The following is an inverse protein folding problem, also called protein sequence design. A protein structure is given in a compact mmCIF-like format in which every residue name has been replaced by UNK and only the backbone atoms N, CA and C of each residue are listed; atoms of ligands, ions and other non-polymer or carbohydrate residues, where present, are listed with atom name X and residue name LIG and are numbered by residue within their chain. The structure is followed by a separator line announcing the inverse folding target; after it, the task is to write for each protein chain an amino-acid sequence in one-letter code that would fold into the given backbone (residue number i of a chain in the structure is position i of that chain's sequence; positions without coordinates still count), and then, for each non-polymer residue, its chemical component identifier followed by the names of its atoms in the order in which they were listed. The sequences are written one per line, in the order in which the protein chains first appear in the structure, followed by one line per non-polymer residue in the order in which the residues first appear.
data_IF_040450424679
#
_entry.id   IF_040450424679
#
_cell.length_a   1.000
_cell.length_b   1.000
_cell.length_c   1.000
_cell.angle_alpha   90.00
_cell.angle_beta   90.00
_cell.angle_gamma   90.00
#
_symmetry.space_group_name_H-M   'P 1'
#
loop_
_entity.id
_entity.type
_entity.pdbx_description
1 polymer ?
#
# COMPACT_ATOMS: atom_id res chain seq x y z
N UNK A 1 -9.79 -9.66 4.90
CA UNK A 1 -10.65 -9.69 3.56
C UNK A 1 -9.50 -9.46 2.62
N UNK A 2 -9.14 -10.08 1.63
CA UNK A 2 -8.44 -10.02 0.38
C UNK A 2 -8.61 -9.00 -0.62
N UNK A 3 -8.30 -8.01 -0.55
CA UNK A 3 -8.01 -7.19 -2.26
C UNK A 3 -8.64 -7.74 -3.28
N UNK A 4 -9.18 -7.13 -4.08
CA UNK A 4 -9.40 -8.12 -5.56
C UNK A 4 -9.86 -6.92 -6.53
N UNK A 5 -8.88 -6.33 -7.22
CA UNK A 5 -9.04 -5.75 -8.27
C UNK A 5 -10.39 -5.63 -9.17
N UNK A 6 -11.38 -5.01 -9.19
CA UNK A 6 -12.49 -5.33 -9.99
C UNK A 6 -12.49 -4.73 -11.66
N UNK A 7 -12.20 -3.72 -11.70
CA UNK A 7 -12.22 -3.06 -12.69
C UNK A 7 -10.76 -2.12 -12.79
N UNK A 8 -9.95 -1.17 -14.10
CA UNK A 8 -9.06 0.08 -13.37
C UNK A 8 -9.79 1.13 -12.68
N UNK A 9 -9.09 1.59 -12.07
CA UNK A 9 -9.86 2.70 -11.25
C UNK A 9 -9.11 3.98 -11.64
N UNK A 10 -9.61 5.10 -10.96
CA UNK A 10 -8.72 6.72 -11.77
C UNK A 10 -9.82 7.18 -12.26
N UNK A 11 -9.47 8.92 -12.41
CA UNK A 11 -10.12 9.57 -13.75
C UNK A 11 -9.96 9.22 -14.88
N UNK A 12 -8.77 8.43 -15.15
CA UNK A 12 -8.25 8.78 -16.46
C UNK A 12 -6.92 7.46 -16.09
N UNK A 13 -7.00 6.74 -17.60
CA UNK A 13 -6.15 5.78 -17.30
C UNK A 13 -4.85 6.22 -16.92
N UNK A 14 -4.25 5.51 -16.03
CA UNK A 14 -2.78 5.11 -15.70
C UNK A 14 -1.42 5.83 -16.48
N UNK A 15 -0.90 6.93 -16.18
CA UNK A 15 -0.39 7.19 -17.00
C UNK A 15 1.15 6.87 -16.38
N UNK A 16 2.25 6.76 -17.43
CA UNK A 16 4.07 6.61 -17.50
C UNK A 16 4.30 7.36 -16.15
N UNK A 17 4.08 8.57 -15.91
CA UNK A 17 4.65 9.25 -14.44
C UNK A 17 3.63 9.59 -13.35
N UNK A 18 2.76 8.54 -13.35
CA UNK A 18 2.19 8.72 -12.42
C UNK A 18 1.70 7.21 -11.43
N UNK A 19 1.48 7.00 -10.10
CA UNK A 19 1.28 6.23 -9.81
C UNK A 19 -0.42 5.68 -9.24
N UNK A 20 -0.84 4.23 -9.68
CA UNK A 20 -1.99 4.10 -9.06
C UNK A 20 -1.84 3.71 -7.11
N UNK A 21 -3.12 4.33 -6.92
CA UNK A 21 -2.69 4.29 -5.03
C UNK A 21 -4.24 3.88 -4.54
N UNK A 22 -3.64 2.49 -3.36
CA UNK A 22 -4.65 1.50 -2.83
C UNK A 22 -4.05 1.51 -1.17
N UNK A 23 -5.06 2.41 -1.03
CA UNK A 23 -4.75 2.36 0.52
C UNK A 23 -5.50 1.38 1.53
N UNK A 24 -4.94 0.46 2.38
CA UNK A 24 -5.45 -0.59 3.47
C UNK A 24 -5.24 0.56 4.94
N UNK A 25 -6.84 0.41 5.58
CA UNK A 25 -7.26 1.09 6.87
C UNK A 25 -7.16 -0.51 7.22
N UNK A 26 -6.10 -0.18 8.47
CA UNK A 26 -5.99 -1.82 9.32
C UNK A 26 -6.70 -1.68 10.61
N UNK A 27 -7.61 -1.97 11.08
CA UNK A 27 -7.81 -2.41 12.89
C UNK A 27 -7.65 -3.55 13.45
N UNK A 28 -6.21 -3.55 14.36
CA UNK A 28 -6.08 -4.65 14.84
C UNK A 28 -5.96 -4.70 16.77
N UNK A 29 -5.98 -5.73 17.52
CA UNK A 29 -5.80 -5.27 18.71
C UNK A 29 -4.49 -4.81 19.41
N UNK A 30 -3.82 -4.99 18.44
CA UNK A 30 -2.07 -5.35 18.26
C UNK A 30 -1.45 -4.54 16.98
N UNK A 31 -1.84 -2.84 17.22
CA UNK A 31 -1.49 -1.88 16.05
C UNK A 31 -0.04 -1.93 15.90
N UNK A 32 1.02 -2.23 16.74
CA UNK A 32 2.40 -1.86 17.20
C UNK A 32 2.84 -3.06 16.59
N UNK A 33 2.28 -4.67 16.55
CA UNK A 33 2.56 -5.58 16.13
C UNK A 33 2.59 -5.65 14.64
N UNK A 34 1.47 -4.97 14.06
CA UNK A 34 1.16 -4.77 12.50
C UNK A 34 1.88 -3.91 11.82
N UNK A 35 2.70 -2.75 12.71
CA UNK A 35 3.68 -2.11 12.47
C UNK A 35 4.80 -2.49 11.90
N UNK A 36 5.45 -3.66 13.18
CA UNK A 36 6.55 -3.70 13.00
C UNK A 36 6.72 -5.26 12.16
N UNK A 37 5.70 -5.59 11.50
CA UNK A 37 5.65 -7.09 10.31
C UNK A 37 5.42 -6.08 9.49
N UNK A 38 4.79 -4.65 9.19
CA UNK A 38 4.81 -4.31 7.91
C UNK A 38 6.57 -3.63 8.14
N UNK A 39 7.58 -3.20 8.48
CA UNK A 39 8.37 -2.78 8.97
C UNK A 39 9.33 -4.10 8.34
N UNK A 40 9.10 -5.14 8.51
CA UNK A 40 9.93 -6.42 8.23
C UNK A 40 9.60 -6.84 6.75
N UNK A 41 8.42 -6.84 6.54
CA UNK A 41 8.14 -6.89 4.98
C UNK A 41 8.58 -5.97 3.84
N UNK A 42 8.58 -4.08 4.48
CA UNK A 42 9.00 -3.37 3.93
C UNK A 42 10.94 -3.01 3.68
N UNK A 43 11.27 -3.87 4.82
CA UNK A 43 13.16 -3.88 4.70
C UNK A 43 12.97 -4.73 4.14
N UNK A 44 12.49 -5.81 3.53
CA UNK A 44 13.11 -6.52 2.24
C UNK A 44 13.48 -6.02 0.91
N UNK A 45 12.35 -4.29 1.02
CA UNK A 45 12.28 -3.87 -0.29
C UNK A 45 13.66 -2.61 -0.16
N UNK A 46 14.54 -2.64 0.35
CA UNK A 46 15.19 -0.93 0.43
C UNK A 46 16.54 -0.85 -0.39
N UNK A 47 16.50 0.15 -0.81
CA UNK A 47 16.22 1.40 -0.01
C UNK A 47 16.13 2.39 -0.97
N UNK A 48 15.36 3.03 -0.57
CA UNK A 48 14.42 4.84 -1.32
C UNK A 48 13.53 5.74 0.10
N UNK A 49 14.31 5.84 1.08
CA UNK A 49 13.48 6.70 2.33
C UNK A 49 13.22 8.19 1.78
N UNK A 50 11.81 8.45 0.83
CA UNK A 50 11.63 9.77 0.08
C UNK A 50 10.17 9.98 1.12
N UNK A 51 10.57 11.70 1.91
CA UNK A 51 9.00 11.63 2.26
C UNK A 51 8.00 12.39 1.13
N UNK A 52 6.59 11.53 0.98
CA UNK A 52 5.50 12.44 0.28
C UNK A 52 4.48 12.37 1.30
N UNK A 53 3.47 13.73 0.91
CA UNK A 53 2.34 14.08 1.72
C UNK A 53 1.79 13.14 2.93
N UNK A 54 1.29 11.63 2.46
CA UNK A 54 1.02 10.73 3.53
C UNK A 54 2.14 10.35 4.37
N UNK A 55 3.42 10.09 4.12
CA UNK A 55 4.54 9.83 5.09
C UNK A 55 5.63 9.27 4.26
N UNK A 56 6.68 8.80 4.91
CA UNK A 56 7.88 8.37 4.41
C UNK A 56 7.46 6.93 3.45
N UNK A 57 7.92 7.43 2.71
CA UNK A 57 8.08 5.68 2.02
C UNK A 57 9.09 4.69 2.31
N UNK A 58 8.82 3.47 3.16
CA UNK A 58 9.21 2.34 3.60
C UNK A 58 9.72 1.39 2.89
N UNK A 59 9.57 0.95 1.63
CA UNK A 59 10.01 0.02 0.85
C UNK A 59 9.78 0.54 -0.67
N UNK A 60 11.06 0.08 -1.31
CA UNK A 60 11.05 0.47 -3.19
C UNK A 60 11.27 -0.24 -3.56
N UNK A 61 10.81 -0.75 -5.02
CA UNK A 61 11.29 -1.91 -5.80
C UNK A 61 11.30 -1.52 -6.79
N UNK A 62 12.34 -0.58 -7.74
CA UNK A 62 13.37 0.08 -8.82
C UNK A 62 11.91 0.99 -9.03
N UNK A 63 11.54 1.64 -8.41
CA UNK A 63 10.70 2.94 -8.33
C UNK A 63 9.44 1.84 -9.10
N UNK A 64 8.63 0.58 -9.11
CA UNK A 64 7.95 0.44 -9.28
C UNK A 64 6.81 0.20 -8.31
N UNK A 65 6.79 -0.35 -7.02
CA UNK A 65 5.91 -0.05 -6.26
C UNK A 65 6.50 0.15 -5.05
N UNK A 66 5.74 1.21 -4.29
CA UNK A 66 5.86 1.62 -2.63
C UNK A 66 5.37 1.99 -1.85
N UNK A 67 5.56 1.65 -0.75
CA UNK A 67 4.52 1.98 0.57
C UNK A 67 4.88 2.97 1.36
N UNK A 68 4.06 3.74 1.75
CA UNK A 68 3.84 4.44 2.84
C UNK A 68 2.75 4.11 4.33
N UNK A 69 3.00 4.31 5.50
CA UNK A 69 2.40 3.57 6.12
C UNK A 69 2.14 5.90 7.18
N UNK A 70 1.01 5.56 8.15
CA UNK A 70 0.69 6.44 8.73
C UNK A 70 -0.44 6.08 9.87
N UNK A 71 -0.53 6.36 10.93
CA UNK A 71 -1.70 6.28 11.77
C UNK A 71 -3.15 7.08 11.69
N UNK A 72 -3.84 6.35 11.77
CA UNK A 72 -5.19 7.32 11.93
C UNK A 72 -6.44 7.03 12.56
N UNK A 73 -7.27 8.44 13.03
CA UNK A 73 -8.59 7.68 13.79
C UNK A 73 -9.52 7.28 13.12
N UNK A 74 -10.22 6.70 13.08
CA UNK A 74 -11.38 6.77 12.54
C UNK A 74 -12.88 7.60 13.15
N UNK A 75 -13.61 8.09 13.22
CA UNK A 75 -15.00 8.95 12.74
C UNK A 75 -15.17 8.87 14.47
N UNK A 76 -15.17 7.28 15.19
CA UNK A 76 -15.61 6.43 17.12
C UNK A 76 -14.39 7.14 17.30
N UNK A 77 -12.75 7.51 17.05
CA UNK A 77 -12.02 7.94 17.76
C UNK A 77 -11.28 6.33 17.55
N UNK A 78 -11.64 5.52 16.81
CA UNK A 78 -10.64 4.58 17.30
C UNK A 78 -9.10 4.75 16.38
N UNK A 79 -7.94 4.40 17.00
CA UNK A 79 -7.03 4.19 16.52
C UNK A 79 -6.59 3.14 15.33
N UNK A 80 -6.10 3.39 14.70
CA UNK A 80 -5.62 2.61 13.31
C UNK A 80 -4.66 2.64 12.52
N UNK A 81 -4.12 1.82 11.77
CA UNK A 81 -3.03 1.84 10.87
C UNK A 81 -3.36 2.14 9.09
N UNK A 82 -2.94 3.13 8.46
CA UNK A 82 -3.18 3.35 7.20
C UNK A 82 -1.85 2.42 6.71
N UNK A 83 -1.93 1.77 5.67
CA UNK A 83 -0.66 1.55 4.46
C UNK A 83 -1.19 1.98 3.53
N UNK A 84 -0.51 2.75 2.72
CA UNK A 84 -0.67 3.18 0.83
C UNK A 84 0.07 2.78 0.38
N UNK A 85 -0.02 2.03 -0.68
CA UNK A 85 0.40 0.93 -2.12
C UNK A 85 0.14 2.01 -2.86
N UNK A 86 1.58 2.64 -3.41
CA UNK A 86 1.79 2.87 -4.58
C UNK A 86 2.62 2.07 -5.92
N UNK A 87 1.84 2.37 -6.99
CA UNK A 87 2.27 1.21 -8.31
C UNK A 87 2.16 1.90 -9.56
N UNK A 88 3.95 1.81 -10.10
CA UNK A 88 3.88 2.54 -11.38
C UNK A 88 3.79 1.27 -12.60
N UNK A 89 3.04 1.56 -13.23
CA UNK A 89 3.18 1.25 -15.06
C UNK A 89 4.69 0.66 -15.00
N UNK A 90 5.26 -0.38 -16.18
CA UNK A 90 6.62 -0.01 -16.27
C UNK A 90 6.77 0.68 -17.88
N UNK A 91 7.97 1.35 -18.14
CA UNK A 91 8.43 2.12 -18.60
C UNK A 91 8.44 1.86 -20.35
N UNK A 92 7.30 2.03 -20.78
CA UNK A 92 7.41 1.69 -22.14
C UNK A 92 6.07 0.69 -22.42
N UNK A 93 5.48 0.02 -21.19
CA UNK A 93 4.30 -1.16 -20.98
C UNK A 93 3.46 -0.65 -20.50
N UNK A 94 1.45 -0.62 -21.24
CA UNK A 94 0.59 -0.14 -20.90
C UNK A 94 -0.11 -0.67 -19.09
N UNK A 95 -0.31 0.55 -18.27
CA UNK A 95 -0.42 0.27 -16.91
C UNK A 95 -0.97 -0.85 -16.19
N UNK A 96 -1.33 -2.50 -16.77
CA UNK A 96 -1.68 -3.53 -16.58
C UNK A 96 -0.71 -4.23 -15.50
N UNK A 97 0.30 -3.50 -15.20
CA UNK A 97 1.13 -4.19 -14.44
C UNK A 97 1.36 -3.48 -12.76
N UNK A 98 1.33 -2.25 -12.95
CA UNK A 98 1.12 -1.48 -11.92
C UNK A 98 -0.09 -1.96 -10.94
N UNK A 99 -1.25 -2.47 -11.51
CA UNK A 99 -2.63 -3.09 -10.45
C UNK A 99 -2.14 -4.62 -10.05
N UNK A 100 -1.74 -5.31 -10.72
CA UNK A 100 -1.46 -6.75 -10.65
C UNK A 100 -0.67 -6.82 -9.19
N UNK A 101 0.45 -5.35 -9.48
CA UNK A 101 1.62 -5.23 -8.31
C UNK A 101 0.64 -5.13 -6.89
N UNK A 102 0.21 -4.03 -7.06
CA UNK A 102 -0.77 -3.61 -5.83
C UNK A 102 -1.49 -5.13 -5.40
N UNK A 103 -2.40 -5.88 -6.50
CA UNK A 103 -3.16 -7.25 -5.97
C UNK A 103 -1.91 -8.26 -5.21
N UNK A 104 -0.85 -7.92 -5.61
CA UNK A 104 0.33 -8.77 -4.67
C UNK A 104 0.78 -8.23 -3.55
N UNK A 105 0.70 -6.96 -3.50
CA UNK A 105 1.22 -6.60 -2.46
C UNK A 105 0.40 -6.77 -1.43
N UNK A 106 -0.84 -6.55 -1.31
CA UNK A 106 -2.38 -6.60 -0.58
C UNK A 106 -2.30 -8.07 -0.18
N UNK A 107 -1.77 -9.19 -1.26
CA UNK A 107 -2.10 -10.07 -0.72
C UNK A 107 -1.18 -10.77 0.48
N UNK A 108 0.54 -10.59 0.00
CA UNK A 108 1.96 -10.35 0.69
C UNK A 108 1.85 -10.12 1.67
N UNK A 109 0.81 -8.32 1.90
CA UNK A 109 0.35 -8.25 3.29
C UNK A 109 -0.08 -8.98 4.22
N UNK A 110 -1.38 -9.30 3.68
CA UNK A 110 -2.33 -10.59 4.76
C UNK A 110 -1.28 -11.70 4.64
N UNK A 111 -0.85 -12.32 4.06
CA UNK A 111 -0.37 -13.66 4.39
C UNK A 111 0.88 -13.49 5.12
N UNK A 112 1.60 -12.35 5.15
CA UNK A 112 2.56 -12.34 5.90
C UNK A 112 2.16 -11.99 7.75
N UNK A 113 1.05 -11.15 8.13
CA UNK A 113 0.84 -10.99 9.03
C UNK A 113 -0.37 -11.86 9.54
N UNK A 114 -0.70 -13.16 8.56
CA UNK A 114 -1.15 -14.41 9.01
C UNK A 114 -0.15 -15.07 9.64
N UNK A 115 1.08 -15.42 8.44
CA UNK A 115 2.26 -15.92 9.06
C UNK A 115 2.67 -15.56 10.52
N UNK A 116 2.87 -14.17 10.52
CA UNK A 116 3.59 -14.00 12.34
C UNK A 116 2.19 -13.92 12.92
N UNK A 117 1.23 -14.72 12.99
CA UNK A 117 -0.54 -14.72 13.77
C UNK A 117 -0.72 -13.95 14.10
N UNK A 118 -0.50 -12.50 13.51
CA UNK A 118 -1.44 -11.06 13.69
C UNK A 118 -2.46 -10.95 13.48
N UNK A 119 -3.86 -11.06 14.71
CA UNK A 119 -4.95 -11.14 14.17
C UNK A 119 -5.80 -9.75 13.97
N UNK A 120 -6.08 -9.60 12.89
CA UNK A 120 -6.84 -8.38 12.35
C UNK A 120 -8.17 -8.28 12.92
N UNK A 121 -8.84 -7.36 13.50
CA UNK A 121 -10.52 -7.14 13.30
C UNK A 121 -10.85 -6.65 12.55
N UNK A 122 -10.62 -6.04 11.47
CA UNK A 122 -10.65 -5.61 10.13
C UNK A 122 -9.56 -4.60 9.54
N UNK A 123 -9.94 -5.01 7.63
CA UNK A 123 -8.58 -4.43 7.32
C UNK A 123 -9.84 -3.42 6.01
N UNK A 124 -9.94 -2.40 5.73
CA UNK A 124 -10.73 -1.76 4.67
C UNK A 124 -9.95 -1.46 3.48
N UNK A 125 -10.02 -1.66 1.82
CA UNK A 125 -9.17 -1.64 1.19
C UNK A 125 -10.10 -0.35 0.55
N UNK A 126 -9.53 0.91 0.35
CA UNK A 126 -9.65 2.21 -0.77
C UNK A 126 -8.72 2.37 -1.75
N UNK A 127 -9.62 2.32 -3.44
CA UNK A 127 -9.37 2.60 -4.69
C UNK A 127 -9.00 4.34 -4.58
N UNK A 128 -7.54 4.95 -4.35
CA UNK A 128 -7.51 6.32 -4.54
C UNK A 128 -7.19 6.84 -5.99
N UNK A 129 -7.70 8.01 -5.94
CA UNK A 129 -7.26 8.92 -7.65
C UNK A 129 -5.36 8.53 -7.87
N UNK A 130 -5.31 8.73 -9.08
CA UNK A 130 -3.53 8.53 -8.80
C UNK A 130 -2.94 10.07 -9.35
N UNK A 131 -1.47 9.62 -8.16
CA UNK A 131 -0.95 10.50 -7.85
C UNK A 131 0.60 10.89 -9.08
N UNK A 132 0.96 11.92 -9.07
CA UNK A 132 1.94 12.23 -10.16
C UNK A 132 3.02 11.63 -9.00
N UNK A 133 4.68 11.42 -9.94
CA UNK A 133 5.23 10.44 -9.23
C UNK A 133 6.07 11.54 -8.79
N UNK A 134 7.04 11.21 -6.90
CA UNK A 134 7.63 12.09 -7.06
C UNK A 134 9.20 11.83 -7.50
N UNK A 135 9.67 11.03 -8.24
CA UNK A 135 10.86 11.22 -9.09
C UNK A 135 10.80 10.24 -10.43
#
# INVERSE_FOLDING_TARGET
MRWKRRAAWGRRPLAADEWAVLHAEVFAEDLIAVDDAVEELTGFMDPFRADIEEGPLVGVTDGQLSVAKGEFHDPRGRRGLRLSFYAAGVTGGAGADAFERLNSAASALLDHLNAEGITLESVRWTEAEHITRPF
#
